data_IF_957782898345
#
_entry.id   IF_957782898345
#
_cell.length_a   1.000
_cell.length_b   1.000
_cell.length_c   1.000
_cell.angle_alpha   90.00
_cell.angle_beta   90.00
_cell.angle_gamma   90.00
#
_symmetry.space_group_name_H-M   'P 1'
#
loop_
_entity.id
_entity.type
_entity.pdbx_description
1 polymer ?
#
# COMPACT_ATOMS: atom_id res chain seq x y z
N UNK A 1 15.15 -20.03 -86.29
CA UNK A 1 14.48 -21.47 -87.12
C UNK A 1 13.64 -22.06 -86.42
N UNK A 2 12.68 -21.98 -87.03
CA UNK A 2 11.49 -23.01 -86.72
C UNK A 2 11.02 -23.28 -84.66
N UNK A 3 9.91 -22.51 -84.67
CA UNK A 3 8.53 -22.82 -84.23
C UNK A 3 8.15 -24.36 -83.88
N UNK A 4 7.56 -24.41 -82.46
CA UNK A 4 6.05 -24.52 -82.53
C UNK A 4 5.50 -24.43 -81.11
N UNK A 5 4.39 -23.95 -81.53
CA UNK A 5 3.30 -24.08 -80.09
C UNK A 5 2.32 -25.27 -80.28
N UNK A 6 1.83 -25.56 -79.10
CA UNK A 6 0.56 -26.07 -79.49
C UNK A 6 -0.08 -25.74 -77.94
N UNK A 7 -0.88 -25.06 -78.06
CA UNK A 7 -2.94 -25.84 -77.74
C UNK A 7 -2.44 -25.79 -75.87
N UNK A 8 -3.61 -24.73 -76.05
CA UNK A 8 -4.57 -24.63 -74.59
C UNK A 8 -5.09 -25.96 -74.17
N UNK A 9 -5.01 -26.05 -72.74
CA UNK A 9 -6.84 -26.56 -72.41
C UNK A 9 -6.94 -25.72 -71.29
N UNK A 10 -8.25 -25.25 -71.28
CA UNK A 10 -9.11 -24.87 -70.14
C UNK A 10 -9.50 -25.73 -69.56
N UNK A 11 -8.99 -25.49 -67.98
CA UNK A 11 -10.25 -26.47 -66.90
C UNK A 11 -10.67 -25.50 -66.08
N UNK A 12 -11.27 -24.92 -65.57
CA UNK A 12 -12.72 -24.87 -65.31
C UNK A 12 -12.48 -25.10 -63.87
N UNK A 13 -11.65 -24.48 -62.71
CA UNK A 13 -11.81 -25.09 -61.45
C UNK A 13 -12.25 -23.37 -60.44
N UNK A 14 -13.42 -24.40 -60.24
CA UNK A 14 -14.50 -23.83 -59.30
C UNK A 14 -13.91 -23.81 -57.87
N UNK A 15 -14.15 -22.62 -57.39
CA UNK A 15 -13.39 -21.44 -56.56
C UNK A 15 -14.44 -22.02 -55.21
N UNK A 16 -14.82 -23.22 -54.59
CA UNK A 16 -15.65 -23.15 -53.37
C UNK A 16 -14.85 -21.98 -52.43
N UNK A 17 -15.74 -20.78 -52.27
CA UNK A 17 -15.33 -19.67 -51.30
C UNK A 17 -15.67 -20.53 -50.26
N UNK A 18 -14.70 -21.27 -49.03
CA UNK A 18 -14.88 -21.31 -48.20
C UNK A 18 -14.78 -20.52 -46.93
N UNK A 19 -15.83 -19.81 -46.40
CA UNK A 19 -16.02 -19.22 -45.22
C UNK A 19 -15.30 -19.09 -43.54
N UNK A 20 -14.02 -19.13 -43.86
CA UNK A 20 -13.18 -18.64 -42.87
C UNK A 20 -13.79 -18.07 -41.63
N UNK A 21 -14.61 -18.55 -40.46
CA UNK A 21 -15.05 -18.10 -39.04
C UNK A 21 -13.44 -17.91 -38.65
N UNK A 22 -14.07 -16.34 -38.57
CA UNK A 22 -12.71 -15.77 -37.45
C UNK A 22 -13.29 -16.15 -36.34
N UNK A 23 -12.54 -16.38 -35.28
CA UNK A 23 -12.46 -16.69 -33.83
C UNK A 23 -12.72 -15.76 -33.10
N UNK A 24 -14.28 -15.41 -32.91
CA UNK A 24 -14.44 -14.36 -31.86
C UNK A 24 -13.62 -14.19 -30.63
N UNK A 25 -13.17 -13.39 -29.78
CA UNK A 25 -12.23 -12.96 -29.18
C UNK A 25 -12.86 -13.48 -27.95
N UNK A 26 -13.06 -14.89 -26.94
CA UNK A 26 -13.87 -15.09 -25.77
C UNK A 26 -12.55 -15.15 -24.88
N UNK A 27 -12.23 -14.14 -24.79
CA UNK A 27 -11.36 -13.78 -23.47
C UNK A 27 -12.17 -12.55 -22.75
N UNK A 28 -13.45 -13.56 -21.68
CA UNK A 28 -14.45 -12.98 -20.49
C UNK A 28 -13.01 -13.64 -19.67
N UNK A 29 -12.40 -12.90 -19.07
CA UNK A 29 -11.87 -12.93 -18.14
C UNK A 29 -12.47 -14.04 -16.83
N UNK A 30 -12.29 -15.29 -16.52
CA UNK A 30 -13.28 -16.27 -15.81
C UNK A 30 -14.09 -15.11 -14.66
N UNK A 31 -15.03 -14.81 -14.46
CA UNK A 31 -15.65 -14.80 -13.87
C UNK A 31 -15.04 -15.02 -12.04
N UNK A 32 -14.59 -14.11 -11.30
CA UNK A 32 -14.02 -14.24 -9.62
C UNK A 32 -15.53 -14.83 -9.11
N UNK A 33 -15.36 -16.05 -8.32
CA UNK A 33 -16.30 -16.65 -7.38
C UNK A 33 -17.05 -15.50 -7.00
N UNK A 34 -18.37 -15.90 -7.01
CA UNK A 34 -19.04 -14.46 -6.31
C UNK A 34 -18.96 -14.78 -4.72
N UNK A 35 -18.35 -15.80 -3.95
CA UNK A 35 -18.56 -16.18 -2.66
C UNK A 35 -17.37 -17.10 -2.13
N UNK A 36 -16.22 -16.57 -0.84
CA UNK A 36 -15.33 -17.26 -0.74
C UNK A 36 -15.56 -18.12 1.06
N UNK A 37 -15.59 -19.24 1.31
CA UNK A 37 -15.45 -19.95 2.27
C UNK A 37 -14.34 -19.53 3.22
N UNK A 38 -14.93 -18.67 4.59
CA UNK A 38 -13.82 -18.42 5.31
C UNK A 38 -13.88 -19.13 6.53
N UNK A 39 -13.24 -18.87 7.48
CA UNK A 39 -13.56 -19.33 9.06
C UNK A 39 -14.49 -19.02 9.94
N UNK A 40 -14.92 -17.93 9.62
CA UNK A 40 -16.37 -17.18 10.37
C UNK A 40 -17.21 -16.92 9.33
N UNK A 41 -17.42 -17.98 8.08
CA UNK A 41 -18.71 -18.07 7.29
C UNK A 41 -18.65 -17.85 5.85
N UNK A 42 -19.56 -17.79 4.79
CA UNK A 42 -19.03 -17.61 3.92
C UNK A 42 -19.03 -15.63 3.45
N UNK A 43 -17.63 -15.46 2.85
CA UNK A 43 -17.80 -13.72 2.31
C UNK A 43 -18.09 -14.01 0.99
N UNK A 44 -18.62 -12.48 0.69
CA UNK A 44 -19.00 -11.75 -0.66
C UNK A 44 -18.15 -11.09 -1.41
N UNK A 45 -17.49 -11.45 -2.75
CA UNK A 45 -16.75 -10.49 -3.35
C UNK A 45 -17.11 -9.79 -4.28
N UNK A 46 -17.50 -8.52 -4.39
CA UNK A 46 -17.15 -7.67 -5.50
C UNK A 46 -16.45 -6.88 -5.95
N UNK A 47 -16.17 -7.11 -7.77
CA UNK A 47 -15.67 -5.98 -8.05
C UNK A 47 -16.13 -4.45 -8.46
N UNK A 48 -15.58 -3.80 -7.92
CA UNK A 48 -15.99 -2.04 -8.05
C UNK A 48 -15.83 -1.43 -9.09
N UNK A 49 -13.88 -1.67 -9.19
CA UNK A 49 -13.66 -1.21 -10.39
C UNK A 49 -12.70 -2.19 -10.89
N UNK A 50 -12.08 -1.85 -12.32
CA UNK A 50 -11.21 -2.20 -12.48
C UNK A 50 -9.93 -1.38 -13.62
N UNK A 51 -9.24 -1.93 -14.60
CA UNK A 51 -8.46 -0.89 -14.96
C UNK A 51 -7.57 0.16 -14.21
N UNK A 52 -7.12 -0.01 -13.04
CA UNK A 52 -6.24 0.69 -12.40
C UNK A 52 -4.82 0.21 -11.94
N UNK A 53 -3.30 1.17 -13.04
CA UNK A 53 -1.99 0.86 -13.07
C UNK A 53 -1.36 1.06 -11.78
N UNK A 54 -0.58 -0.02 -11.46
CA UNK A 54 -0.57 -0.01 -9.68
C UNK A 54 -1.09 0.56 -8.64
N UNK A 55 -2.32 0.76 -8.64
CA UNK A 55 -2.77 1.01 -7.73
C UNK A 55 -2.11 0.43 -6.07
N UNK A 56 -2.02 1.92 -5.23
CA UNK A 56 -1.01 1.96 -4.33
C UNK A 56 -2.27 1.88 -2.76
N UNK A 57 -2.97 3.38 -3.14
CA UNK A 57 -4.17 3.44 -1.88
C UNK A 57 -5.26 3.67 -2.84
N UNK A 58 -5.98 2.98 -1.47
CA UNK A 58 -7.70 3.87 -1.80
C UNK A 58 -8.28 4.85 -0.87
N UNK A 59 -8.63 5.45 -0.74
CA UNK A 59 -9.50 6.86 0.15
C UNK A 59 -10.76 6.17 -0.28
N UNK A 60 -12.07 6.14 1.21
CA UNK A 60 -13.33 5.50 0.68
C UNK A 60 -13.48 7.64 1.37
N UNK A 61 -14.49 8.30 0.34
CA UNK A 61 -14.75 9.28 0.31
C UNK A 61 -16.47 9.26 0.89
N UNK A 62 -16.61 10.46 2.10
CA UNK A 62 -17.67 10.78 3.09
C UNK A 62 -19.13 10.99 2.11
N UNK A 63 -18.86 11.45 0.43
CA UNK A 63 -20.04 11.62 -0.01
C UNK A 63 -20.02 10.41 -0.91
N UNK A 64 -19.44 9.59 -1.00
CA UNK A 64 -19.50 8.18 -1.66
C UNK A 64 -18.42 7.91 -2.79
N UNK A 65 -18.22 7.09 -3.48
CA UNK A 65 -17.06 6.61 -4.29
C UNK A 65 -15.68 7.24 -3.33
N UNK A 66 -14.76 6.98 -3.96
CA UNK A 66 -13.25 6.66 -3.77
C UNK A 66 -12.39 7.83 -4.63
N UNK A 67 -11.14 7.27 -4.01
CA UNK A 67 -9.98 8.00 -4.99
C UNK A 67 -8.60 6.65 -4.74
N UNK A 68 -8.31 6.81 -5.53
CA UNK A 68 -7.26 5.73 -5.98
C UNK A 68 -5.78 6.30 -6.01
N UNK A 69 -5.07 6.62 -5.44
CA UNK A 69 -3.46 6.59 -5.92
C UNK A 69 -2.98 5.52 -6.74
N UNK A 70 -2.34 5.59 -8.24
CA UNK A 70 -1.44 5.10 -9.03
C UNK A 70 -0.22 5.27 -8.95
N UNK A 71 0.73 4.59 -9.14
CA UNK A 71 1.97 4.47 -8.88
C UNK A 71 2.49 5.49 -9.77
N UNK A 72 2.39 5.30 -11.22
CA UNK A 72 2.98 6.09 -12.19
C UNK A 72 2.76 7.64 -11.98
N UNK A 73 1.93 8.28 -10.86
CA UNK A 73 1.48 9.71 -10.63
C UNK A 73 0.15 10.16 -11.09
N UNK A 74 -0.85 8.97 -11.37
CA UNK A 74 -2.47 9.54 -11.19
C UNK A 74 -3.06 9.20 -10.12
N UNK A 75 -3.85 9.90 -10.09
CA UNK A 75 -4.83 10.39 -8.69
C UNK A 75 -6.22 9.93 -9.38
N UNK A 76 -7.17 9.09 -9.23
CA UNK A 76 -8.50 8.80 -10.07
C UNK A 76 -9.58 8.68 -8.96
N UNK A 77 -10.62 9.20 -9.96
CA UNK A 77 -12.10 9.28 -8.53
C UNK A 77 -12.92 7.50 -9.05
N UNK A 78 -12.90 6.79 -8.76
CA UNK A 78 -14.09 5.83 -8.56
C UNK A 78 -15.26 6.74 -8.50
N UNK A 79 -16.58 6.73 -9.25
CA UNK A 79 -17.71 7.04 -8.75
C UNK A 79 -18.25 5.55 -7.72
N UNK A 80 -19.72 6.12 -7.19
CA UNK A 80 -20.52 5.03 -6.58
C UNK A 80 -20.85 3.40 -7.60
N UNK A 81 -21.21 4.09 -8.28
CA UNK A 81 -21.54 3.06 -9.92
C UNK A 81 -20.20 2.30 -10.51
N UNK A 82 -19.13 2.64 -10.09
CA UNK A 82 -17.91 1.85 -10.62
C UNK A 82 -17.20 2.49 -11.84
N UNK A 83 -17.70 3.55 -12.18
CA UNK A 83 -16.86 4.21 -13.15
C UNK A 83 -15.76 5.19 -13.11
N UNK A 84 -14.62 5.06 -13.43
CA UNK A 84 -13.58 5.67 -13.12
C UNK A 84 -13.18 6.68 -14.16
N UNK A 85 -12.83 7.83 -13.38
CA UNK A 85 -12.53 9.36 -13.77
C UNK A 85 -11.56 9.03 -15.05
N UNK A 86 -11.33 10.65 -15.42
CA UNK A 86 -10.00 11.08 -16.22
C UNK A 86 -8.93 11.10 -15.10
N UNK A 87 -7.66 10.80 -15.27
CA UNK A 87 -6.81 11.29 -13.78
C UNK A 87 -6.87 12.86 -13.48
N UNK A 88 -7.11 12.71 -12.13
CA UNK A 88 -7.34 14.15 -11.51
C UNK A 88 -5.81 15.35 -11.69
N UNK A 89 -5.96 16.18 -12.18
CA UNK A 89 -4.74 17.09 -12.19
C UNK A 89 -4.12 17.99 -11.00
N UNK A 90 -2.97 18.49 -11.10
CA UNK A 90 -2.54 18.98 -10.07
C UNK A 90 -2.01 18.57 -9.17
N UNK A 91 -1.74 17.01 -9.62
CA UNK A 91 -0.80 16.14 -8.56
C UNK A 91 0.49 16.34 -8.59
N UNK A 92 1.59 16.22 -7.17
CA UNK A 92 2.87 16.71 -7.10
C UNK A 92 3.11 15.69 -8.34
N UNK A 93 4.98 16.29 -9.18
CA UNK A 93 5.78 15.18 -9.95
C UNK A 93 6.28 14.15 -8.94
N UNK A 94 6.00 13.02 -9.55
CA UNK A 94 6.26 11.82 -8.90
C UNK A 94 7.63 10.92 -9.18
N UNK A 95 8.42 10.70 -8.62
CA UNK A 95 10.05 9.41 -8.53
C UNK A 95 9.25 7.81 -9.03
N UNK A 96 8.29 7.72 -9.79
CA UNK A 96 7.96 6.46 -10.39
C UNK A 96 8.88 5.46 -10.86
N UNK A 97 9.92 5.00 -10.17
CA UNK A 97 10.86 4.23 -10.54
C UNK A 97 10.80 2.86 -9.25
N UNK A 98 10.94 1.63 -9.62
CA UNK A 98 10.95 0.57 -8.38
C UNK A 98 9.73 0.53 -7.78
N UNK A 99 10.19 0.75 -6.75
CA UNK A 99 8.59 1.24 -5.42
C UNK A 99 8.11 2.49 -5.45
N UNK A 100 9.01 3.38 -5.84
CA UNK A 100 8.65 4.70 -6.21
C UNK A 100 6.95 5.20 -6.57
N UNK A 101 6.14 6.26 -6.40
CA UNK A 101 5.19 7.21 -7.37
C UNK A 101 4.60 7.75 -6.43
N UNK A 102 3.15 8.11 -6.92
CA UNK A 102 1.99 8.18 -5.97
C UNK A 102 1.98 7.25 -5.26
N UNK A 103 1.80 7.25 -3.59
CA UNK A 103 1.85 6.33 -2.73
C UNK A 103 0.85 6.44 -1.79
N UNK A 104 0.61 6.92 -0.66
CA UNK A 104 -0.76 6.71 -0.14
C UNK A 104 -1.65 8.32 -0.16
N UNK A 105 -2.99 8.20 -0.04
CA UNK A 105 -3.58 8.98 -0.10
C UNK A 105 -4.90 8.97 1.07
N UNK A 106 -5.50 9.87 1.90
CA UNK A 106 -6.29 9.97 2.89
C UNK A 106 -6.87 11.01 3.09
N UNK A 107 -8.05 11.20 3.49
CA UNK A 107 -8.56 12.26 3.65
C UNK A 107 -7.82 12.91 4.44
N UNK A 108 -8.11 14.36 5.06
CA UNK A 108 -7.65 14.53 5.95
C UNK A 108 -8.92 14.60 6.90
N UNK A 109 -8.88 14.93 8.22
CA UNK A 109 -9.51 14.41 9.57
C UNK A 109 -10.82 15.65 9.59
N UNK A 110 -10.93 16.35 9.32
CA UNK A 110 -12.10 17.28 8.59
C UNK A 110 -12.78 17.80 7.48
N UNK A 111 -12.49 16.51 6.70
CA UNK A 111 -12.82 16.54 4.74
C UNK A 111 -14.04 16.63 4.68
N UNK A 112 -14.72 16.56 5.46
CA UNK A 112 -16.43 17.04 5.20
C UNK A 112 -16.35 18.35 4.65
N UNK A 113 -15.74 19.09 5.97
CA UNK A 113 -15.73 20.96 5.57
C UNK A 113 -15.01 21.01 4.80
N UNK A 114 -13.64 21.02 4.79
CA UNK A 114 -12.40 21.78 4.30
C UNK A 114 -11.79 21.16 2.63
N UNK A 115 -12.50 19.84 2.10
CA UNK A 115 -12.28 18.68 1.29
C UNK A 115 -10.36 18.39 0.83
N UNK A 116 -9.96 18.41 2.12
CA UNK A 116 -8.72 18.54 1.84
C UNK A 116 -8.47 16.91 1.59
N UNK A 117 -7.49 16.93 1.29
CA UNK A 117 -6.61 15.37 1.31
C UNK A 117 -5.07 15.73 1.31
N UNK A 118 -4.46 14.25 2.18
CA UNK A 118 -3.14 14.65 2.03
C UNK A 118 -2.66 13.11 1.03
N UNK A 119 -1.39 13.35 1.14
CA UNK A 119 -0.94 12.52 -0.72
C UNK A 119 0.58 12.56 -0.21
N UNK A 120 1.23 11.30 0.30
CA UNK A 120 2.43 11.01 -0.40
C UNK A 120 2.97 10.38 -1.21
N UNK A 121 4.56 10.62 -1.97
CA UNK A 121 5.00 10.44 -3.24
C UNK A 121 6.41 10.40 -3.15
N UNK A 122 6.91 9.67 -4.03
CA UNK A 122 8.52 9.70 -4.11
C UNK A 122 8.70 10.76 -4.98
N UNK A 123 9.27 12.20 -3.96
CA UNK A 123 9.23 13.53 -4.94
C UNK A 123 10.59 13.49 -5.36
N UNK A 124 10.79 13.74 -6.42
CA UNK A 124 12.55 13.37 -6.90
C UNK A 124 13.30 14.79 -6.65
N UNK A 125 14.38 14.45 -6.63
CA UNK A 125 15.47 15.30 -6.31
C UNK A 125 16.51 15.63 -7.64
N UNK A 126 17.87 16.25 -7.37
CA UNK A 126 18.46 16.57 -8.61
C UNK A 126 19.58 15.19 -8.62
N UNK A 127 20.05 14.85 -9.81
CA UNK A 127 20.72 13.64 -9.79
C UNK A 127 20.39 12.18 -9.73
N UNK A 128 19.04 12.27 -10.15
CA UNK A 128 18.25 10.94 -9.98
C UNK A 128 18.13 10.30 -8.67
N UNK A 129 18.24 11.38 -7.44
CA UNK A 129 17.61 11.08 -6.40
C UNK A 129 16.18 11.57 -6.25
N UNK A 130 15.70 10.70 -4.91
CA UNK A 130 14.81 11.03 -4.35
C UNK A 130 14.24 10.83 -2.80
N UNK A 131 13.34 11.45 -1.83
CA UNK A 131 12.76 10.81 -1.13
C UNK A 131 11.22 11.32 -1.02
N UNK A 132 10.81 10.23 0.08
CA UNK A 132 9.26 9.98 0.84
C UNK A 132 9.04 11.63 0.80
N UNK A 133 7.69 12.71 0.48
CA UNK A 133 7.66 13.74 0.63
C UNK A 133 5.64 13.60 0.67
N UNK A 134 5.46 14.66 1.98
CA UNK A 134 4.01 14.51 2.16
C UNK A 134 2.92 16.06 1.23
N UNK A 135 2.08 16.09 0.22
CA UNK A 135 1.33 16.67 0.76
C UNK A 135 0.28 17.17 1.10
N UNK A 136 -0.23 18.48 1.09
CA UNK A 136 -1.72 18.61 1.51
C UNK A 136 -2.71 19.25 0.13
N UNK A 137 -3.56 18.79 -0.38
CA UNK A 137 -4.41 19.53 -1.44
C UNK A 137 -5.63 19.89 -0.87
N UNK A 138 -6.37 20.46 -1.88
CA UNK A 138 -8.25 21.06 -1.32
C UNK A 138 -8.07 19.79 -2.86
N UNK A 139 -9.50 18.64 -2.63
CA UNK A 139 -9.77 18.03 -3.85
C UNK A 139 -11.21 18.80 -4.60
N UNK A 140 -11.18 19.18 -5.82
CA UNK A 140 -11.89 19.78 -6.48
C UNK A 140 -12.81 18.44 -7.51
N UNK A 141 -12.95 18.78 -8.75
CA UNK A 141 -13.37 17.83 -9.51
C UNK A 141 -12.97 17.17 -9.99
N UNK A 142 -12.69 17.73 -11.10
CA UNK A 142 -11.02 17.46 -11.99
C UNK A 142 -9.60 18.02 -11.78
N UNK A 143 -9.54 18.56 -10.68
CA UNK A 143 -8.05 19.20 -10.10
C UNK A 143 -7.66 19.14 -8.79
N UNK A 144 -6.61 19.20 -8.21
CA UNK A 144 -6.07 19.14 -7.05
C UNK A 144 -6.47 21.11 -6.61
N UNK A 145 -6.24 21.87 -5.81
CA UNK A 145 -6.11 23.15 -5.34
C UNK A 145 -5.30 23.01 -4.62
N UNK A 146 -4.82 23.92 -3.74
CA UNK A 146 -3.51 24.80 -3.00
C UNK A 146 -2.87 23.68 -2.25
N UNK A 147 -2.02 23.26 -3.23
CA UNK A 147 -1.33 21.83 -2.92
C UNK A 147 -0.05 22.46 -2.19
N UNK A 148 0.22 21.84 -1.23
CA UNK A 148 1.08 22.14 -0.08
C UNK A 148 1.89 21.42 -0.05
N UNK A 149 3.44 21.13 -0.02
CA UNK A 149 4.27 20.33 0.35
C UNK A 149 4.56 20.25 2.22
N UNK A 150 4.21 19.48 2.91
CA UNK A 150 4.35 20.14 4.72
C UNK A 150 5.40 19.31 5.00
N UNK A 151 5.77 17.69 4.23
CA UNK A 151 7.19 17.25 4.72
C UNK A 151 7.77 16.65 3.55
N UNK A 152 9.20 16.69 3.90
CA UNK A 152 10.31 15.99 2.77
C UNK A 152 11.34 15.01 3.98
N UNK A 153 11.44 13.86 3.12
CA UNK A 153 12.48 13.07 3.89
C UNK A 153 13.91 13.59 2.95
N UNK A 154 14.74 14.31 4.05
CA UNK A 154 16.17 14.52 3.82
C UNK A 154 17.09 13.61 4.46
N UNK A 155 18.24 13.03 3.74
CA UNK A 155 18.77 13.93 2.23
C UNK A 155 17.62 12.90 1.07
N UNK A 156 17.56 13.54 0.31
CA UNK A 156 16.91 12.85 -1.12
C UNK A 156 18.14 11.48 -1.29
N UNK A 157 18.24 10.62 -1.77
CA UNK A 157 18.74 9.68 -2.32
C UNK A 157 18.89 8.98 -3.55
N UNK A 158 19.73 8.32 -3.76
CA UNK A 158 19.14 7.56 -5.24
C UNK A 158 18.71 6.28 -4.60
N UNK A 159 18.34 5.33 -6.02
CA UNK A 159 17.37 3.78 -6.13
C UNK A 159 16.04 4.36 -5.32
N UNK A 160 15.31 3.37 -6.22
CA UNK A 160 14.26 3.12 -6.63
C UNK A 160 13.32 2.50 -5.21
N UNK A 161 13.71 1.91 -3.72
CA UNK A 161 13.54 1.08 -3.30
C UNK A 161 13.24 1.94 -1.52
N UNK A 162 12.26 1.19 -0.73
CA UNK A 162 12.13 1.79 0.53
C UNK A 162 11.42 3.30 0.73
N UNK A 163 10.37 3.40 0.31
CA UNK A 163 10.24 5.11 0.61
C UNK A 163 8.94 4.67 1.59
N UNK A 164 8.88 3.32 2.17
CA UNK A 164 7.84 3.98 3.51
C UNK A 164 6.33 4.35 2.87
N UNK A 165 5.85 5.32 3.05
CA UNK A 165 4.87 6.30 2.66
C UNK A 165 3.20 6.61 3.38
N UNK A 166 2.78 5.69 4.59
CA UNK A 166 1.91 5.16 4.97
C UNK A 166 1.65 6.66 5.89
N UNK A 167 0.19 7.05 5.54
CA UNK A 167 -0.29 8.09 6.69
C UNK A 167 -1.37 7.85 7.66
N UNK A 168 -1.05 8.09 9.14
CA UNK A 168 -2.21 7.98 9.78
C UNK A 168 -2.50 9.43 10.82
N UNK A 169 -3.30 9.06 11.18
CA UNK A 169 -3.79 10.45 12.32
C UNK A 169 -4.39 9.69 12.93
N UNK A 170 -3.63 10.14 14.72
CA UNK A 170 -4.06 9.74 16.05
C UNK A 170 -5.58 10.29 16.37
N UNK A 171 -6.08 10.79 16.06
CA UNK A 171 -7.21 11.51 16.13
C UNK A 171 -6.83 12.74 17.43
N UNK A 172 -5.87 12.57 17.70
CA UNK A 172 -5.60 14.17 18.78
C UNK A 172 -5.21 15.40 18.00
N UNK A 173 -5.08 15.59 16.91
CA UNK A 173 -4.55 16.76 15.86
C UNK A 173 -2.81 16.51 15.20
N UNK A 174 -2.92 15.08 15.46
CA UNK A 174 -1.15 14.91 15.06
C UNK A 174 -1.38 13.77 14.03
N UNK A 175 -0.85 13.96 12.50
CA UNK A 175 -0.11 13.14 11.52
C UNK A 175 1.11 12.06 12.02
N UNK A 176 0.69 10.27 11.90
CA UNK A 176 2.30 9.62 11.28
C UNK A 176 2.93 9.51 9.93
N UNK A 177 3.94 9.17 9.49
CA UNK A 177 3.88 9.48 8.25
C UNK A 177 5.29 8.20 8.55
N UNK A 178 5.38 7.13 7.80
CA UNK A 178 6.19 6.14 7.96
C UNK A 178 7.34 6.52 6.70
N UNK A 179 8.48 6.25 6.55
CA UNK A 179 9.46 6.13 6.36
C UNK A 179 10.24 5.52 5.98
N UNK A 180 10.87 4.57 4.72
CA UNK A 180 12.07 3.99 4.07
C UNK A 180 13.64 4.07 4.40
N UNK A 181 14.06 3.41 4.58
CA UNK A 181 15.61 3.49 4.53
C UNK A 181 16.39 4.00 3.57
N UNK A 182 15.58 3.81 2.21
CA UNK A 182 15.94 3.34 0.54
C UNK A 182 16.81 3.44 0.55
N UNK A 183 16.97 1.58 0.86
CA UNK A 183 17.80 0.54 0.82
C UNK A 183 19.56 0.88 1.58
N UNK A 184 19.17 1.80 2.11
CA UNK A 184 20.65 2.25 2.88
C UNK A 184 20.27 1.69 4.92
N UNK A 185 20.70 0.83 4.83
CA UNK A 185 20.54 0.28 6.19
C UNK A 185 20.76 0.51 7.75
N UNK A 186 22.14 1.40 7.24
CA UNK A 186 22.56 2.33 8.36
C UNK A 186 21.83 3.45 8.56
N UNK A 187 21.14 3.80 7.97
CA UNK A 187 20.66 5.23 8.54
C UNK A 187 19.61 4.79 8.90
N UNK A 188 18.89 3.67 9.17
CA UNK A 188 17.86 3.55 10.01
C UNK A 188 17.91 3.68 11.25
N UNK A 189 19.64 3.59 11.95
CA UNK A 189 20.02 3.94 13.01
C UNK A 189 20.50 5.23 13.10
N UNK A 190 20.70 6.19 12.16
CA UNK A 190 21.12 7.69 12.05
C UNK A 190 20.09 8.59 12.70
N UNK A 191 20.16 9.10 13.70
CA UNK A 191 18.96 9.94 14.20
C UNK A 191 18.91 11.79 13.77
N UNK A 192 20.37 12.09 12.64
CA UNK A 192 20.34 13.18 11.61
C UNK A 192 20.06 13.24 10.48
N UNK A 193 19.17 11.63 10.26
CA UNK A 193 18.84 11.92 8.80
C UNK A 193 17.62 11.46 9.39
N UNK A 194 16.48 11.49 8.00
CA UNK A 194 15.01 10.85 7.99
C UNK A 194 14.73 9.12 7.58
N UNK A 195 16.08 8.67 6.98
CA UNK A 195 15.90 7.55 6.55
C UNK A 195 15.22 6.13 7.19
N UNK A 196 14.12 5.30 7.68
CA UNK A 196 14.09 4.74 8.42
C UNK A 196 13.58 4.81 9.73
N UNK A 197 12.92 5.76 9.74
CA UNK A 197 12.03 6.71 10.96
C UNK A 197 10.70 6.85 10.75
N UNK A 198 9.67 6.74 11.39
CA UNK A 198 8.44 6.92 11.86
C UNK A 198 8.49 8.77 12.64
N UNK A 199 7.98 9.39 11.79
CA UNK A 199 7.91 10.60 12.06
C UNK A 199 6.72 11.01 12.75
N UNK A 200 5.99 11.94 13.45
CA UNK A 200 5.14 12.78 14.25
C UNK A 200 5.09 14.02 13.78
N UNK A 201 3.76 14.60 13.28
CA UNK A 201 3.83 16.35 12.99
C UNK A 201 2.38 16.34 13.19
N UNK A 202 2.53 17.74 13.92
CA UNK A 202 1.05 18.49 13.70
C UNK A 202 0.53 18.58 12.06
N UNK A 203 -0.85 18.76 12.78
CA UNK A 203 -1.44 18.80 10.90
C UNK A 203 -1.45 20.08 10.12
N UNK A 204 -0.53 21.06 10.79
CA UNK A 204 -0.03 22.13 9.51
C UNK A 204 1.24 22.17 9.32
N UNK A 205 2.26 21.04 9.46
CA UNK A 205 3.63 20.33 9.06
C UNK A 205 4.01 20.54 10.17
N UNK A 206 4.11 21.55 11.40
CA UNK A 206 5.11 21.79 12.08
C UNK A 206 5.14 20.33 13.39
N UNK A 207 6.70 20.61 13.78
CA UNK A 207 6.83 19.47 14.31
C UNK A 207 6.23 19.60 16.06
N UNK A 208 5.69 18.57 16.86
CA UNK A 208 4.79 18.58 17.99
C UNK A 208 6.01 19.12 19.21
N UNK A 209 5.62 19.84 20.02
CA UNK A 209 7.00 19.94 21.20
C UNK A 209 6.77 18.81 22.10
N UNK A 210 6.03 18.08 21.96
CA UNK A 210 6.28 16.67 23.25
C UNK A 210 6.38 15.41 22.37
N UNK A 211 6.75 15.81 20.86
CA UNK A 211 7.82 14.51 20.43
C UNK A 211 9.33 14.44 21.10
N UNK A 212 9.69 12.96 20.93
CA UNK A 212 10.28 12.18 22.11
C UNK A 212 12.07 13.07 21.53
N UNK A 213 11.90 13.51 21.07
CA UNK A 213 13.19 14.71 20.15
C UNK A 213 13.06 15.85 20.39
N UNK A 214 11.94 16.38 20.94
CA UNK A 214 11.79 17.89 20.61
C UNK A 214 13.05 18.49 20.85
N UNK A 215 13.87 18.40 21.87
CA UNK A 215 14.82 19.46 22.48
C UNK A 215 15.79 19.32 21.50
N UNK A 216 16.30 18.51 20.56
CA UNK A 216 17.45 18.09 19.65
C UNK A 216 17.34 19.14 18.51
N UNK A 217 18.51 19.36 17.89
CA UNK A 217 18.94 20.41 16.45
C UNK A 217 18.44 19.75 15.52
N UNK A 218 17.70 19.88 14.34
CA UNK A 218 17.99 19.27 12.99
C UNK A 218 16.05 18.61 12.70
N UNK A 219 16.69 17.29 11.86
CA UNK A 219 15.18 16.96 11.68
C UNK A 219 14.84 15.91 12.87
N UNK A 220 15.70 15.39 13.63
CA UNK A 220 15.47 14.67 15.11
C UNK A 220 13.85 14.97 15.40
N UNK A 221 13.57 15.89 15.99
CA UNK A 221 12.59 17.03 16.35
C UNK A 221 10.99 16.45 15.50
N UNK A 222 10.88 15.50 14.21
CA UNK A 222 10.06 15.20 13.57
C UNK A 222 9.72 13.53 14.26
N UNK A 223 11.08 12.95 14.37
CA UNK A 223 11.30 11.30 14.88
C UNK A 223 10.50 11.32 15.86
N UNK A 224 9.59 10.19 16.09
CA UNK A 224 8.96 9.50 16.99
C UNK A 224 9.34 8.01 17.25
N UNK A 225 9.92 7.37 16.41
CA UNK A 225 10.60 6.08 16.33
C UNK A 225 11.35 5.84 15.05
N UNK A 226 12.72 4.66 15.66
CA UNK A 226 13.57 4.68 14.40
C UNK A 226 14.02 3.46 14.55
N UNK A 227 15.18 3.13 13.36
CA UNK A 227 15.54 1.47 13.57
C UNK A 227 14.66 0.85 12.78
N UNK A 228 13.87 1.64 11.85
CA UNK A 228 12.56 0.29 10.92
C UNK A 228 13.40 0.55 9.28
N UNK A 229 13.02 -0.59 8.97
CA UNK A 229 13.40 -1.07 7.07
C UNK A 229 12.84 -0.28 5.79
N UNK A 230 11.51 -1.05 6.09
CA UNK A 230 10.06 -0.30 4.52
C UNK A 230 8.91 -0.71 5.74
N UNK A 231 8.27 0.45 6.36
CA UNK A 231 7.28 0.37 6.80
C UNK A 231 5.89 0.82 5.83
N UNK A 232 5.05 -0.40 5.65
CA UNK A 232 4.02 0.05 4.29
C UNK A 232 2.39 -0.05 5.05
N UNK A 233 2.40 -0.62 6.28
CA UNK A 233 1.06 -0.48 6.62
C UNK A 233 1.22 0.15 8.11
N UNK A 234 0.32 0.90 8.15
CA UNK A 234 -0.11 1.64 9.87
C UNK A 234 -1.49 2.03 9.66
N UNK A 235 -1.65 2.31 10.87
CA UNK A 235 -3.34 1.82 11.46
C UNK A 235 -3.68 2.54 13.12
N UNK A 236 -4.31 3.02 13.12
CA UNK A 236 -4.36 3.55 14.89
C UNK A 236 -5.95 2.24 14.89
N UNK A 237 -5.29 1.72 16.07
CA UNK A 237 -6.33 0.64 16.82
C UNK A 237 -7.36 1.75 17.50
N UNK A 238 -8.87 1.52 16.93
CA UNK A 238 -9.82 2.23 17.86
C UNK A 238 -10.00 2.08 19.06
N UNK A 239 -9.86 0.95 19.77
CA UNK A 239 -10.46 0.35 20.75
C UNK A 239 -9.05 1.26 21.52
N UNK A 240 -7.92 1.54 21.42
CA UNK A 240 -7.23 1.54 22.54
C UNK A 240 -5.94 2.93 22.06
N UNK A 241 -6.17 3.37 20.59
CA UNK A 241 -5.34 4.68 20.54
C UNK A 241 -4.02 3.62 20.10
N UNK A 242 -3.84 3.22 20.03
CA UNK A 242 -2.16 2.45 20.21
C UNK A 242 -2.12 2.80 18.22
N UNK A 243 -1.03 3.09 18.22
CA UNK A 243 -0.47 3.11 16.74
C UNK A 243 0.45 1.31 16.24
N UNK A 244 -0.49 0.75 15.56
CA UNK A 244 0.68 -0.46 15.05
C UNK A 244 0.99 0.16 13.51
N UNK A 245 1.70 -0.97 13.54
CA UNK A 245 2.75 -0.27 12.05
C UNK A 245 3.22 -1.72 11.60
N UNK A 246 3.41 -2.35 10.02
CA UNK A 246 4.11 -3.39 9.65
C UNK A 246 5.18 -2.52 9.09
N UNK A 247 5.71 -3.67 8.93
CA UNK A 247 6.87 -3.69 7.83
C UNK A 247 7.67 -4.61 7.10
N UNK A 248 8.52 -4.50 5.70
CA UNK A 248 9.26 -5.36 5.43
C UNK A 248 10.14 -5.85 5.76
N UNK A 249 10.36 -7.03 6.44
CA UNK A 249 11.99 -7.74 6.62
C UNK A 249 12.56 -7.59 5.20
N UNK A 250 13.79 -8.20 5.15
CA UNK A 250 14.81 -8.83 4.03
C UNK A 250 14.01 -10.22 3.43
N UNK A 251 15.05 -11.28 3.56
CA UNK A 251 14.17 -12.49 3.03
C UNK A 251 13.59 -13.35 4.46
N UNK A 252 12.08 -13.10 4.67
CA UNK A 252 11.38 -13.16 6.14
C UNK A 252 11.69 -12.26 7.20
N UNK A 253 10.91 -12.13 8.28
CA UNK A 253 11.20 -11.33 8.81
C UNK A 253 10.41 -10.03 8.81
N UNK A 254 9.51 -10.07 8.21
CA UNK A 254 8.30 -9.08 8.26
C UNK A 254 7.58 -9.06 9.38
N UNK A 255 7.24 -8.30 9.72
CA UNK A 255 7.14 -7.68 10.85
C UNK A 255 5.68 -7.13 11.52
N UNK A 256 5.16 -7.08 12.76
CA UNK A 256 4.28 -6.10 13.32
C UNK A 256 5.10 -5.44 14.36
N UNK A 257 4.99 -4.11 14.12
CA UNK A 257 5.59 -3.23 15.58
C UNK A 257 4.14 -2.33 16.01
N UNK A 258 3.97 -2.24 17.14
CA UNK A 258 3.88 -0.99 18.00
C UNK A 258 4.41 0.09 18.47
N UNK A 259 4.83 1.32 18.29
CA UNK A 259 6.00 2.40 17.96
C UNK A 259 5.23 2.88 18.95
N UNK A 260 6.72 3.46 20.10
CA UNK A 260 6.52 3.68 21.05
C UNK A 260 7.13 4.98 20.81
N UNK A 261 6.65 6.24 21.52
CA UNK A 261 8.38 7.20 21.72
C UNK A 261 9.40 7.31 21.91
N UNK A 262 10.26 7.87 21.15
CA UNK A 262 12.02 7.68 21.12
C UNK A 262 12.36 6.07 21.43
N UNK A 263 11.80 5.22 20.78
CA UNK A 263 12.25 3.98 20.67
C UNK A 263 12.99 3.29 19.51
N UNK A 264 14.09 2.35 19.53
CA UNK A 264 14.77 1.86 18.68
C UNK A 264 14.15 0.75 18.02
N UNK A 265 14.12 0.39 17.02
CA UNK A 265 13.10 -1.23 16.69
C UNK A 265 14.48 -1.95 15.59
N UNK A 266 15.75 -1.41 15.98
CA UNK A 266 16.43 -2.47 15.69
C UNK A 266 17.10 -2.52 14.27
N UNK A 267 16.80 -2.02 13.65
CA UNK A 267 16.82 -2.29 12.42
C UNK A 267 18.08 -1.78 11.63
N UNK A 268 19.30 -2.01 11.00
CA UNK A 268 19.59 -3.44 10.67
C UNK A 268 20.58 -4.35 11.96
N UNK A 269 20.44 -3.92 12.89
CA UNK A 269 21.62 -4.55 14.38
C UNK A 269 20.77 -5.28 14.59
N UNK A 270 19.42 -5.45 14.43
CA UNK A 270 18.48 -6.68 15.03
C UNK A 270 17.33 -7.01 13.46
N UNK A 271 17.57 -8.50 13.40
CA UNK A 271 16.45 -8.78 12.02
C UNK A 271 16.42 -10.00 12.28
N UNK A 272 14.89 -10.84 11.93
CA UNK A 272 14.62 -12.17 11.55
C UNK A 272 14.51 -12.71 10.73
N UNK A 273 15.57 -12.23 9.62
CA UNK A 273 15.40 -11.93 8.23
C UNK A 273 16.58 -12.35 8.21
N UNK A 274 17.13 -12.90 6.01
CA UNK A 274 18.28 -12.97 5.77
C UNK A 274 18.87 -11.88 4.60
N UNK A 275 19.80 -12.04 4.41
CA UNK A 275 20.32 -11.45 3.53
C UNK A 275 20.05 -11.98 2.08
N UNK A 276 19.26 -11.55 0.83
CA UNK A 276 18.73 -12.00 -0.12
C UNK A 276 19.93 -12.92 -0.79
N UNK A 277 21.19 -11.99 -1.38
CA UNK A 277 22.40 -12.36 -1.92
C UNK A 277 22.89 -13.92 -0.98
N UNK A 278 23.11 -13.60 0.23
CA UNK A 278 24.01 -14.95 0.93
C UNK A 278 23.01 -15.92 1.84
N UNK A 279 22.00 -15.05 2.10
CA UNK A 279 21.23 -16.19 2.65
C UNK A 279 21.51 -16.05 3.77
N UNK A 280 22.14 -15.64 4.66
CA UNK A 280 22.88 -15.14 5.97
C UNK A 280 22.19 -13.86 6.76
N UNK A 281 22.52 -13.59 8.00
CA UNK A 281 22.60 -12.69 8.60
C UNK A 281 23.13 -11.57 7.83
N UNK A 282 22.77 -10.69 7.93
CA UNK A 282 23.77 -8.96 7.28
C UNK A 282 24.78 -8.52 8.45
N UNK A 283 26.08 -8.67 8.09
CA UNK A 283 27.18 -8.02 8.79
C UNK A 283 26.75 -7.33 9.96
N UNK A 284 25.80 -6.71 9.90
CA UNK A 284 25.75 -5.36 10.91
C UNK A 284 24.55 -6.62 12.06
N UNK A 285 23.89 -7.58 12.08
CA UNK A 285 23.04 -7.90 12.68
C UNK A 285 23.50 -8.93 13.78
N UNK A 286 23.28 -8.67 14.46
CA UNK A 286 24.02 -8.89 16.08
C UNK A 286 23.44 -10.34 16.53
N UNK A 287 21.83 -10.25 15.59
CA UNK A 287 20.61 -11.47 16.21
C UNK A 287 19.26 -10.88 16.17
N UNK A 288 18.34 -11.36 16.74
CA UNK A 288 16.97 -10.37 16.93
C UNK A 288 16.85 -9.78 18.03
N UNK A 289 17.68 -9.73 19.01
CA UNK A 289 17.50 -8.85 19.85
C UNK A 289 18.45 -8.27 20.38
N UNK A 290 18.95 -6.69 20.79
CA UNK A 290 20.11 -6.10 21.34
C UNK A 290 19.41 -5.28 22.19
N UNK A 291 20.28 -4.78 23.37
CA UNK A 291 20.24 -4.05 24.53
C UNK A 291 19.66 -2.75 23.75
N UNK A 292 18.58 -2.25 24.52
CA UNK A 292 17.88 -1.17 23.96
C UNK A 292 16.82 -0.62 22.38
N UNK A 293 16.42 -1.90 21.85
CA UNK A 293 15.85 -2.20 20.79
C UNK A 293 14.79 -3.11 21.48
N UNK A 294 13.77 -2.61 20.57
CA UNK A 294 12.63 -3.31 21.10
C UNK A 294 12.38 -4.65 19.57
N UNK A 295 11.93 -5.62 20.21
CA UNK A 295 11.38 -6.61 19.67
C UNK A 295 9.62 -6.10 18.38
N UNK A 296 10.02 -6.92 17.80
CA UNK A 296 8.77 -6.78 16.68
C UNK A 296 7.68 -7.43 17.49
N UNK A 297 6.30 -7.08 17.35
CA UNK A 297 5.03 -7.62 18.31
C UNK A 297 5.03 -9.09 17.51
N UNK A 298 5.04 -8.91 16.53
CA UNK A 298 4.76 -10.27 15.56
C UNK A 298 5.60 -10.76 14.54
N UNK A 299 5.80 -11.62 13.75
CA UNK A 299 6.93 -11.90 12.86
C UNK A 299 6.15 -12.64 11.99
N UNK A 300 6.82 -13.25 10.74
CA UNK A 300 6.57 -13.92 9.75
C UNK A 300 7.99 -14.45 9.40
N UNK A 301 8.48 -15.91 9.45
CA UNK A 301 9.28 -16.33 9.14
C UNK A 301 9.11 -16.53 7.62
N UNK A 302 8.13 -16.48 6.87
CA UNK A 302 8.31 -16.80 5.41
C UNK A 302 7.63 -15.25 5.37
N UNK A 303 8.72 -14.49 4.21
CA UNK A 303 7.92 -12.82 4.27
C UNK A 303 6.49 -12.64 3.28
N UNK A 304 5.38 -12.23 3.70
CA UNK A 304 4.38 -12.32 3.23
C UNK A 304 4.10 -11.04 2.24
N UNK A 305 5.52 -10.26 2.14
CA UNK A 305 5.36 -8.75 1.77
C UNK A 305 3.99 -7.95 2.26
N UNK A 306 4.16 -7.55 3.46
CA UNK A 306 2.97 -7.10 4.34
C UNK A 306 2.94 -5.51 3.42
N UNK A 307 2.02 -4.82 3.30
CA UNK A 307 1.36 -4.02 2.62
C UNK A 307 -0.09 -2.91 3.48
N UNK A 308 -1.04 -2.50 2.81
CA UNK A 308 -2.07 -1.92 3.77
C UNK A 308 -1.94 -2.70 4.93
N UNK A 309 -2.79 -1.78 6.07
CA UNK A 309 -2.93 -2.23 7.04
C UNK A 309 -4.70 -1.61 7.88
N UNK A 310 -5.54 -2.49 8.27
CA UNK A 310 -6.82 -1.72 8.43
C UNK A 310 -7.61 -2.45 10.13
N UNK A 311 -7.91 -2.02 11.10
CA UNK A 311 -8.77 -2.61 12.12
C UNK A 311 -10.21 -2.51 11.95
N UNK A 312 -11.05 -3.72 11.77
CA UNK A 312 -11.96 -4.37 11.16
C UNK A 312 -12.77 -3.08 12.59
N UNK A 313 -13.53 -1.90 11.97
CA UNK A 313 -14.34 -1.36 13.06
C UNK A 313 -15.71 -1.37 12.08
N UNK A 314 -16.32 -2.56 11.53
CA UNK A 314 -18.01 -2.95 11.25
C UNK A 314 -19.09 -3.27 11.88
N UNK A 315 -19.58 -3.28 11.59
CA UNK A 315 -20.83 -3.64 12.44
C UNK A 315 -20.92 -4.59 13.64
N UNK A 316 -21.37 -3.84 14.97
CA UNK A 316 -21.36 -4.94 16.75
C UNK A 316 -22.07 -5.99 15.87
N UNK A 317 -21.52 -7.22 16.43
CA UNK A 317 -21.77 -8.77 16.55
C UNK A 317 -21.42 -9.48 15.51
N UNK A 318 -20.96 -8.73 14.21
CA UNK A 318 -19.71 -9.07 12.98
C UNK A 318 -18.60 -9.84 13.45
N UNK A 319 -18.41 -11.03 12.59
CA UNK A 319 -17.97 -12.28 12.98
C UNK A 319 -16.11 -11.92 12.56
N UNK A 320 -16.02 -10.76 12.04
CA UNK A 320 -14.64 -10.15 11.99
C UNK A 320 -14.53 -9.45 12.95
N UNK A 321 -15.22 -8.98 13.53
CA UNK A 321 -15.48 -7.80 14.81
C UNK A 321 -13.76 -8.40 15.82
N UNK A 322 -12.85 -7.29 16.17
CA UNK A 322 -11.57 -7.43 16.49
C UNK A 322 -10.43 -7.93 15.99
N UNK A 323 -11.00 -7.46 14.62
CA UNK A 323 -9.87 -8.57 13.54
C UNK A 323 -8.74 -7.26 12.98
N UNK A 324 -7.44 -7.34 12.35
CA UNK A 324 -6.46 -6.40 11.90
C UNK A 324 -6.30 -6.99 10.45
N UNK A 325 -6.70 -6.53 9.68
CA UNK A 325 -6.36 -7.02 8.41
C UNK A 325 -5.18 -6.15 7.46
N UNK A 326 -4.62 -7.39 6.94
CA UNK A 326 -3.06 -6.76 6.23
C UNK A 326 -3.38 -7.22 4.72
N UNK A 327 -2.66 -6.20 3.72
CA UNK A 327 -2.58 -7.15 2.37
C UNK A 327 -1.05 -7.09 2.37
N UNK A 328 -1.30 -8.63 1.43
CA UNK A 328 0.30 -9.47 1.06
C UNK A 328 0.52 -9.40 -0.42
N UNK A 329 1.40 -8.85 -0.64
CA UNK A 329 2.05 -8.48 -1.80
C UNK A 329 2.43 -10.00 -2.27
N UNK A 330 3.52 -10.48 -1.80
CA UNK A 330 4.39 -11.72 -2.18
C UNK A 330 3.55 -12.98 -2.00
N UNK A 331 2.65 -13.24 -0.43
CA UNK A 331 1.84 -13.62 -0.34
C UNK A 331 0.43 -14.03 -0.93
N UNK A 332 0.00 -12.98 -1.50
CA UNK A 332 -1.21 -13.19 -2.78
C UNK A 332 -2.26 -13.04 -1.60
N UNK A 333 -2.56 -12.89 -0.85
CA UNK A 333 -3.86 -13.12 -0.08
C UNK A 333 -3.54 -11.54 1.05
N UNK A 334 -5.44 -11.46 1.62
CA UNK A 334 -5.88 -10.78 2.62
C UNK A 334 -5.31 -11.38 4.01
N UNK A 335 -4.53 -11.19 4.75
CA UNK A 335 -4.30 -11.26 6.25
C UNK A 335 -5.17 -10.98 7.09
N UNK A 336 -5.97 -11.62 7.73
CA UNK A 336 -6.77 -11.31 8.81
C UNK A 336 -5.84 -11.97 10.27
N UNK A 337 -5.96 -11.22 10.86
CA UNK A 337 -5.53 -11.75 12.49
C UNK A 337 -6.68 -11.46 13.06
N UNK A 338 -7.28 -12.12 13.74
CA UNK A 338 -8.08 -12.08 15.32
C UNK A 338 -7.49 -11.80 16.21
N UNK A 339 -7.38 -10.38 17.18
CA UNK A 339 -7.20 -10.19 18.60
C UNK A 339 -8.07 -10.51 19.74
N UNK A 340 -7.46 -10.72 21.12
CA UNK A 340 -7.90 -10.73 21.83
C UNK A 340 -7.74 -9.55 22.77
N UNK A 341 -7.55 -8.31 22.97
CA UNK A 341 -6.84 -7.43 23.22
C UNK A 341 -6.16 -7.00 22.08
N UNK A 342 -4.60 -6.68 23.37
CA UNK A 342 -3.47 -6.96 21.75
C UNK A 342 -3.39 -7.74 20.90
N UNK A 343 -3.81 -9.10 21.50
CA UNK A 343 -2.95 -10.32 21.59
C UNK A 343 -3.28 -11.11 20.15
N UNK A 344 -2.81 -11.51 19.39
CA UNK A 344 -2.77 -11.94 18.37
C UNK A 344 -3.24 -13.50 18.41
N UNK A 345 -4.50 -14.11 18.39
CA UNK A 345 -4.90 -15.23 18.35
C UNK A 345 -5.04 -16.10 17.58
N UNK A 346 -5.15 -16.07 16.24
CA UNK A 346 -5.08 -16.62 14.96
C UNK A 346 -5.10 -15.64 13.86
N UNK A 347 -4.66 -16.32 13.13
CA UNK A 347 -4.16 -15.43 11.57
C UNK A 347 -5.31 -16.57 10.28
N UNK A 348 -5.36 -15.79 9.60
CA UNK A 348 -6.51 -16.38 8.26
C UNK A 348 -6.04 -15.74 7.12
N UNK A 349 -5.89 -16.39 5.99
CA UNK A 349 -5.26 -16.43 4.88
C UNK A 349 -6.81 -16.00 3.13
N UNK A 350 -7.52 -14.64 3.30
CA UNK A 350 -8.02 -14.57 2.45
C UNK A 350 -7.66 -14.51 0.68
N UNK A 351 -8.73 -14.40 0.02
CA UNK A 351 -8.35 -14.38 -1.52
C UNK A 351 -7.19 -14.76 -1.50
N UNK A 352 -6.75 -16.02 -1.58
CA UNK A 352 -5.32 -16.70 -1.88
C UNK A 352 -5.64 -17.47 -3.42
N UNK A 353 -7.58 -17.55 -3.56
CA UNK A 353 -7.77 -18.20 -4.78
C UNK A 353 -7.50 -17.31 -6.02
N UNK A 354 -7.30 -15.96 -5.79
CA UNK A 354 -7.38 -15.10 -6.55
C UNK A 354 -5.82 -14.80 -7.24
N UNK A 355 -5.14 -15.26 -6.43
CA UNK A 355 -3.95 -15.20 -7.14
C UNK A 355 -3.17 -13.54 -7.07
N UNK A 356 -3.34 -12.92 -6.57
CA UNK A 356 -3.50 -11.36 -6.91
C UNK A 356 -2.68 -10.78 -5.89
N UNK A 357 -1.85 -9.57 -5.95
CA UNK A 357 -0.85 -9.22 -5.11
C UNK A 357 -1.95 -8.30 -4.57
N UNK A 358 -2.68 -8.15 -3.22
CA UNK A 358 -2.94 -6.95 -2.52
C UNK A 358 -2.01 -6.26 -1.67
N UNK A 359 -2.77 -4.90 -2.27
CA UNK A 359 -1.87 -4.01 -1.87
C UNK A 359 -2.25 -2.76 -0.61
N UNK A 360 -3.73 -2.32 -0.95
CA UNK A 360 -3.98 -1.56 0.25
C UNK A 360 -5.35 -2.77 0.97
N UNK A 361 -5.93 -2.42 1.96
CA UNK A 361 -7.13 -2.68 2.67
C UNK A 361 -7.50 -1.31 3.70
N UNK A 362 -8.92 -1.25 3.73
CA UNK A 362 -9.36 -0.42 4.27
C UNK A 362 -11.11 -0.86 4.59
N UNK A 363 -11.55 -0.37 6.01
CA UNK A 363 -12.68 -1.22 6.48
C UNK A 363 -13.53 0.44 6.12
N UNK A 364 -14.82 0.53 5.59
CA UNK A 364 -15.76 1.13 4.99
C UNK A 364 -16.85 1.27 6.43
N UNK A 365 -17.27 2.83 6.49
CA UNK A 365 -18.28 2.89 7.87
C UNK A 365 -19.57 1.96 7.37
N UNK A 366 -19.76 1.58 6.16
CA UNK A 366 -21.04 0.21 5.86
C UNK A 366 -20.91 -0.63 6.56
N UNK A 367 -18.93 -1.27 6.94
CA UNK A 367 -18.66 -2.24 7.16
C UNK A 367 -18.45 -3.39 6.76
N UNK A 368 -18.18 -2.83 5.59
CA UNK A 368 -17.31 -3.24 4.34
C UNK A 368 -15.75 -3.19 4.13
N UNK A 369 -14.92 -4.71 3.58
CA UNK A 369 -13.52 -4.43 3.42
C UNK A 369 -13.65 -4.00 2.25
N UNK A 370 -12.50 -2.95 1.96
CA UNK A 370 -12.14 -2.57 0.51
C UNK A 370 -10.56 -2.72 0.08
N UNK A 371 -10.08 -3.66 -0.67
CA UNK A 371 -8.60 -4.06 -1.09
C UNK A 371 -8.47 -3.71 -2.55
N UNK A 372 -7.30 -3.50 -2.25
CA UNK A 372 -6.55 -2.74 -3.78
C UNK A 372 -5.27 -4.35 -4.55
N UNK A 373 -5.82 -4.21 -5.56
CA UNK A 373 -4.54 -5.19 -6.37
C UNK A 373 -3.21 -4.50 -7.16
N UNK A 374 -2.45 -5.42 -6.82
CA UNK A 374 -1.16 -4.60 -7.53
C UNK A 374 -0.73 -5.02 -8.64
N UNK A 375 -1.53 -4.96 -9.53
CA UNK A 375 -1.44 -5.42 -11.20
C UNK A 375 -1.24 -4.34 -12.33
N UNK A 376 -0.65 -4.43 -13.30
CA UNK A 376 -1.00 -3.29 -14.40
C UNK A 376 -2.57 -3.10 -14.90
N UNK A 377 -3.21 -4.14 -14.53
CA UNK A 377 -4.86 -3.97 -14.88
C UNK A 377 -5.24 -4.48 -13.39
N UNK A 378 -5.18 -3.27 -12.61
CA UNK A 378 -5.61 -3.43 -10.86
C UNK A 378 -7.35 -3.11 -10.63
N UNK A 379 -7.53 -3.83 -9.35
CA UNK A 379 -8.59 -3.61 -9.41
C UNK A 379 -9.10 -3.30 -7.65
N UNK A 380 -10.72 -2.43 -7.61
CA UNK A 380 -10.90 -2.12 -6.64
C UNK A 380 -11.94 -3.33 -6.22
N UNK A 381 -11.89 -3.72 -4.76
CA UNK A 381 -12.76 -5.12 -4.48
C UNK A 381 -13.40 -4.85 -3.31
N UNK A 382 -14.76 -4.85 -3.12
CA UNK A 382 -15.64 -5.03 -2.07
C UNK A 382 -15.52 -6.34 -1.18
N UNK A 383 -15.42 -6.28 -0.18
CA UNK A 383 -15.58 -7.71 0.56
C UNK A 383 -16.63 -7.49 1.77
N UNK A 384 -17.98 -8.00 1.45
CA UNK A 384 -19.00 -8.56 2.69
C UNK A 384 -18.68 -9.51 3.18
N UNK A 385 -18.02 -9.07 4.75
CA UNK A 385 -18.34 -9.89 5.72
C UNK A 385 -19.25 -11.02 5.71
N UNK A 386 -18.90 -12.66 6.31
CA UNK A 386 -20.19 -12.83 6.82
C UNK A 386 -21.38 -12.66 7.59
N UNK A 387 -22.54 -12.76 7.30
CA UNK A 387 -23.93 -12.49 7.79
C UNK A 387 -23.40 -13.09 9.45
N UNK A 388 -23.66 -12.08 10.72
CA UNK A 388 -24.00 -12.36 11.78
C UNK A 388 -24.67 -13.87 12.17
N UNK A 389 -24.02 -14.65 12.56
CA UNK A 389 -24.87 -15.75 13.23
C UNK A 389 -25.97 -15.62 14.34
#
# INVERSE_FOLDING_TARGET
MRNMIPSSFCIAMTLALGACAQPTPSDAATPMPPTQATASGEMRIETIASGLEHPWAVALLPEGGYLVSERPGRLRRIATDGSLSAPIAGVPAVFAQGQGGLLDVVPDPQYASNKRIWLSFAEPGDGGTAGTAVATATLGTDALTDVRVVYRQVPKLEGGMHFGSRIAFDGKGHVFISQGERNQKALAQDLDVLQGKLVRLNLDGTQPSDNPFAGSPGVRRAVWSYGHRNMQGMAVDPRTGKLWQSEHGPRGGDEINLPEAGKNYGWPVTSDGMDYASNRPYPETRGQEAPGMQRPYHVWAISPALSGMAFYTGRPGNAWNDSLFLGALAGRSLIRLQLDGDRIVSEERLLVDLGKRIRDVRVGSDGNVYVLTDEDDGQLLRLLPPASK
#
